data_IF_062879638823
#
_entry.id   IF_062879638823
#
_cell.length_a   1.000
_cell.length_b   1.000
_cell.length_c   1.000
_cell.angle_alpha   90.00
_cell.angle_beta   90.00
_cell.angle_gamma   90.00
#
_symmetry.space_group_name_H-M   'P 1'
#
loop_
_entity.id
_entity.type
_entity.pdbx_description
1 polymer ?
#
# COMPACT_ATOMS: atom_id res chain seq x y z
N UNK A 1 18.99 -7.33 -2.19
CA UNK A 1 20.60 -6.06 -2.66
C UNK A 1 20.55 -6.32 -4.11
N UNK A 2 19.66 -6.04 -4.80
CA UNK A 2 19.46 -6.39 -6.27
C UNK A 2 18.41 -5.62 -7.11
N UNK A 3 17.45 -4.55 -6.00
CA UNK A 3 16.77 -3.47 -6.93
C UNK A 3 18.05 -2.03 -7.48
N UNK A 4 19.11 -2.45 -6.30
CA UNK A 4 20.74 -1.22 -6.82
C UNK A 4 21.56 -1.62 -8.12
N UNK A 5 20.99 -2.86 -8.75
CA UNK A 5 22.09 -3.22 -9.52
C UNK A 5 20.77 -3.61 -10.81
N UNK A 6 19.95 -3.39 -11.20
CA UNK A 6 19.33 -3.47 -12.09
C UNK A 6 17.72 -2.68 -12.45
N UNK A 7 17.85 -1.86 -11.50
CA UNK A 7 16.47 -0.97 -11.41
C UNK A 7 17.28 0.31 -12.31
N UNK A 8 16.76 0.84 -13.65
CA UNK A 8 16.91 1.71 -14.36
C UNK A 8 15.42 2.62 -14.36
N UNK A 9 15.78 4.13 -12.91
CA UNK A 9 14.58 5.06 -12.87
C UNK A 9 14.45 6.01 -14.01
N UNK A 10 12.86 6.04 -14.49
CA UNK A 10 12.75 6.98 -15.48
C UNK A 10 11.95 7.66 -14.93
N UNK A 11 11.83 8.92 -15.72
CA UNK A 11 11.14 10.19 -15.07
C UNK A 11 9.99 10.26 -14.95
N UNK A 12 8.98 8.97 -14.97
CA UNK A 12 7.63 8.58 -14.68
C UNK A 12 7.54 7.70 -13.57
N UNK A 13 8.52 7.23 -12.85
CA UNK A 13 8.75 6.94 -11.94
C UNK A 13 7.95 7.47 -10.65
N UNK A 14 7.15 7.35 -9.97
CA UNK A 14 6.68 8.17 -8.68
C UNK A 14 7.01 6.78 -7.16
N UNK A 15 7.76 6.85 -6.61
CA UNK A 15 8.45 6.13 -5.50
C UNK A 15 7.54 6.58 -3.87
N UNK A 16 6.29 5.93 -4.05
CA UNK A 16 5.43 6.02 -2.28
C UNK A 16 6.36 5.42 -1.60
N UNK A 17 6.83 6.22 -0.56
CA UNK A 17 7.85 5.25 0.68
C UNK A 17 7.01 5.82 1.75
N UNK A 18 6.45 4.74 2.41
CA UNK A 18 6.35 4.92 3.46
C UNK A 18 6.75 3.78 4.81
N UNK A 19 6.80 3.81 6.05
CA UNK A 19 7.62 3.34 7.06
C UNK A 19 6.40 2.23 7.10
N UNK A 20 7.10 0.86 7.29
CA UNK A 20 6.27 -0.04 7.96
C UNK A 20 6.11 0.57 9.58
N UNK A 21 4.28 0.47 9.31
CA UNK A 21 3.98 0.98 10.21
C UNK A 21 4.30 0.01 11.37
N UNK A 22 4.80 1.02 12.33
CA UNK A 22 5.24 0.37 13.57
C UNK A 22 3.92 -0.88 14.28
N UNK A 23 2.95 -0.28 14.22
CA UNK A 23 1.57 -1.32 14.71
C UNK A 23 1.20 -2.72 14.05
N UNK A 24 1.73 -3.21 12.97
CA UNK A 24 2.15 -4.33 12.37
C UNK A 24 3.19 -4.95 13.17
N UNK A 25 3.73 -4.94 13.66
CA UNK A 25 4.77 -5.77 14.31
C UNK A 25 4.48 -6.68 15.39
N UNK A 26 3.70 -5.97 16.12
CA UNK A 26 3.34 -6.50 17.40
C UNK A 26 1.75 -7.26 16.90
N UNK A 27 1.05 -7.32 15.41
CA UNK A 27 0.12 -8.07 15.21
C UNK A 27 0.37 -8.97 15.05
N UNK A 28 1.54 -9.07 14.18
CA UNK A 28 2.76 -10.48 13.37
C UNK A 28 3.28 -10.81 14.41
N UNK A 29 3.73 -10.80 15.78
CA UNK A 29 4.00 -11.74 17.06
C UNK A 29 2.33 -12.34 17.41
N UNK A 30 1.24 -11.79 17.76
CA UNK A 30 0.50 -12.31 18.05
C UNK A 30 -0.49 -13.52 17.03
N UNK A 31 -0.75 -13.50 15.82
CA UNK A 31 -0.81 -14.16 14.56
C UNK A 31 -0.67 -15.25 14.81
N UNK A 32 1.08 -16.15 14.87
CA UNK A 32 1.76 -17.26 14.95
C UNK A 32 1.09 -17.88 16.68
N UNK A 33 1.13 -17.18 17.82
CA UNK A 33 0.29 -17.40 18.82
C UNK A 33 -0.27 -17.87 18.53
N UNK A 34 -1.93 -17.34 18.03
CA UNK A 34 -2.62 -17.83 17.93
C UNK A 34 -2.83 -18.88 16.86
N UNK A 35 -2.24 -18.98 15.82
CA UNK A 35 -2.55 -19.74 14.96
C UNK A 35 -1.49 -21.30 15.38
N UNK A 36 -0.87 -21.76 16.33
CA UNK A 36 -0.26 -22.90 16.65
C UNK A 36 -0.34 -23.04 17.98
N UNK A 37 -1.73 -22.69 18.86
CA UNK A 37 -2.29 -23.00 20.28
C UNK A 37 -1.37 -24.39 20.43
N UNK A 38 -1.11 -25.36 20.21
CA UNK A 38 -0.44 -26.76 20.75
C UNK A 38 0.87 -26.46 21.09
N UNK A 39 1.58 -25.27 21.03
CA UNK A 39 2.91 -25.00 21.89
C UNK A 39 2.53 -24.53 23.59
N UNK A 40 1.48 -24.99 23.76
CA UNK A 40 1.42 -24.26 25.15
C UNK A 40 1.78 -25.37 26.14
N UNK A 41 2.80 -26.00 25.98
CA UNK A 41 3.20 -27.25 27.15
C UNK A 41 4.20 -26.03 27.84
N UNK A 42 4.14 -25.22 29.01
CA UNK A 42 4.64 -24.61 29.91
C UNK A 42 6.55 -24.52 30.05
N UNK A 43 6.75 -24.80 28.88
CA UNK A 43 8.54 -24.59 28.44
C UNK A 43 8.60 -23.75 27.45
N UNK A 44 9.06 -22.14 27.92
CA UNK A 44 9.34 -21.24 27.05
C UNK A 44 10.34 -21.39 26.32
N UNK A 45 11.45 -22.40 25.95
CA UNK A 45 11.93 -22.51 25.17
C UNK A 45 11.88 -22.81 23.77
N UNK A 46 10.08 -22.91 23.37
CA UNK A 46 9.83 -23.65 21.89
C UNK A 46 9.15 -21.68 21.45
N UNK A 47 8.81 -21.20 22.20
CA UNK A 47 8.22 -19.84 21.65
C UNK A 47 8.80 -19.47 20.12
N UNK A 48 8.15 -19.63 19.36
CA UNK A 48 8.90 -18.65 17.76
C UNK A 48 9.39 -17.34 18.26
N UNK A 49 8.68 -16.69 19.02
CA UNK A 49 8.92 -15.29 19.41
C UNK A 49 10.41 -15.01 19.89
N UNK A 50 10.97 -16.24 20.86
CA UNK A 50 12.06 -15.89 21.51
C UNK A 50 13.36 -16.66 20.48
N UNK A 51 12.71 -16.77 19.44
CA UNK A 51 13.84 -17.70 18.28
C UNK A 51 13.95 -16.72 17.42
N UNK A 52 12.86 -15.56 16.69
CA UNK A 52 13.25 -15.04 15.64
C UNK A 52 12.09 -13.72 15.75
N UNK A 53 12.56 -13.03 14.73
CA UNK A 53 11.81 -11.40 14.79
C UNK A 53 10.04 -11.92 14.22
N UNK A 54 9.44 -11.44 14.82
CA UNK A 54 7.77 -11.05 14.09
C UNK A 54 7.44 -11.08 12.44
N UNK A 55 8.68 -10.39 11.92
CA UNK A 55 8.73 -9.79 10.44
C UNK A 55 8.85 -11.06 9.92
N UNK A 56 10.03 -11.93 10.33
CA UNK A 56 10.25 -13.65 9.98
C UNK A 56 9.16 -14.57 9.72
N UNK A 57 8.63 -14.56 10.83
CA UNK A 57 7.64 -15.47 11.24
C UNK A 57 5.89 -15.13 10.52
N UNK A 58 6.03 -13.93 9.91
CA UNK A 58 4.92 -12.61 9.46
C UNK A 58 5.55 -11.78 8.33
N UNK A 59 6.39 -12.58 7.42
CA UNK A 59 6.56 -11.62 6.57
C UNK A 59 5.15 -10.37 6.07
N UNK A 60 5.84 -9.12 5.53
CA UNK A 60 4.41 -7.94 5.22
C UNK A 60 4.06 -8.97 3.56
N UNK A 61 2.72 -8.44 3.69
CA UNK A 61 2.31 -8.98 2.27
C UNK A 61 2.63 -8.55 1.02
N UNK A 62 3.96 -7.04 1.39
CA UNK A 62 3.90 -6.01 0.36
C UNK A 62 5.49 -6.43 0.17
N UNK A 63 5.92 -7.21 0.98
CA UNK A 63 7.70 -7.80 1.05
C UNK A 63 7.59 -8.96 0.24
N UNK A 64 6.56 -9.52 0.30
CA UNK A 64 6.28 -11.07 -0.14
C UNK A 64 6.10 -10.97 -1.93
N UNK A 65 4.69 -9.53 -1.93
CA UNK A 65 4.42 -9.50 -3.22
C UNK A 65 5.24 -8.61 -4.37
N UNK A 66 6.10 -7.91 -3.81
CA UNK A 66 6.86 -7.19 -4.61
C UNK A 66 8.07 -7.77 -4.87
N UNK A 67 8.57 -8.86 -3.67
CA UNK A 67 10.00 -9.37 -4.17
C UNK A 67 10.07 -10.20 -5.12
N UNK A 68 9.09 -10.66 -5.49
CA UNK A 68 8.72 -12.06 -6.80
C UNK A 68 8.40 -11.20 -7.89
N UNK A 69 7.44 -10.08 -8.17
CA UNK A 69 7.35 -9.55 -9.24
C UNK A 69 7.24 -7.95 -8.34
N UNK A 70 7.99 -7.20 -9.15
CA UNK A 70 8.64 -5.25 -8.55
C UNK A 70 7.35 -5.01 -9.02
N UNK A 71 6.22 -5.01 -10.35
CA UNK A 71 5.38 -4.99 -10.54
C UNK A 71 4.22 -5.70 -10.79
N UNK A 72 3.39 -5.90 -9.48
CA UNK A 72 2.44 -7.03 -9.50
C UNK A 72 1.00 -6.56 -10.07
N UNK A 73 0.47 -7.02 -10.55
CA UNK A 73 -0.91 -6.43 -10.83
C UNK A 73 -1.27 -6.71 -9.90
N UNK A 74 -2.01 -5.42 -9.22
CA UNK A 74 -3.08 -5.88 -8.26
C UNK A 74 -4.43 -6.07 -8.24
N UNK A 75 -4.94 -5.77 -9.55
CA UNK A 75 -6.01 -5.58 -10.11
C UNK A 75 -7.13 -6.23 -9.30
N UNK A 76 -7.11 -8.13 -9.61
CA UNK A 76 -7.52 -9.07 -9.06
C UNK A 76 -7.92 -8.90 -7.31
N UNK A 77 -6.51 -8.58 -6.75
CA UNK A 77 -6.70 -8.39 -5.45
C UNK A 77 -7.57 -7.54 -4.99
N UNK A 78 -7.81 -6.20 -5.24
CA UNK A 78 -8.44 -4.74 -5.19
C UNK A 78 -9.78 -5.29 -5.81
N UNK A 79 -10.22 -5.79 -6.75
CA UNK A 79 -11.92 -6.18 -6.95
C UNK A 79 -12.19 -7.42 -6.29
N UNK A 80 -11.41 -8.37 -5.80
CA UNK A 80 -11.92 -8.97 -4.31
C UNK A 80 -12.33 -7.94 -3.59
N UNK A 81 -11.12 -7.32 -2.46
CA UNK A 81 -11.42 -6.50 -1.78
C UNK A 81 -12.70 -5.80 -1.32
N UNK A 82 -12.52 -4.88 -3.29
CA UNK A 82 -14.08 -4.10 -3.08
C UNK A 82 -15.30 -5.03 -2.91
N UNK A 83 -15.28 -6.14 -3.49
CA UNK A 83 -16.60 -6.93 -3.43
C UNK A 83 -16.91 -7.57 -1.90
N UNK A 84 -16.19 -7.60 -1.37
CA UNK A 84 -16.44 -7.71 0.65
C UNK A 84 -17.69 -7.03 1.31
N UNK A 85 -18.63 -7.82 1.56
CA UNK A 85 -19.73 -7.40 1.78
C UNK A 85 -19.08 -6.36 3.13
N UNK A 86 -18.42 -5.83 4.12
CA UNK A 86 -18.12 -4.93 4.84
C UNK A 86 -17.87 -4.08 3.83
N UNK A 87 -16.94 -4.26 2.82
CA UNK A 87 -16.47 -3.33 1.60
C UNK A 87 -17.79 -2.09 0.76
N UNK A 88 -18.86 -2.89 0.84
CA UNK A 88 -20.14 -2.72 0.01
C UNK A 88 -20.73 -1.87 0.59
N UNK A 89 -21.20 -2.53 2.15
CA UNK A 89 -22.13 -2.17 2.58
C UNK A 89 -21.77 -1.45 4.09
N UNK A 90 -20.40 -1.53 4.93
CA UNK A 90 -19.97 -0.91 5.64
C UNK A 90 -19.57 0.34 5.51
N UNK A 91 -19.32 0.70 7.33
CA UNK A 91 -19.12 2.28 6.50
C UNK A 91 -17.84 2.42 7.79
N UNK A 92 -16.81 3.24 7.83
CA UNK A 92 -15.98 3.77 8.45
C UNK A 92 -16.61 4.14 10.17
N UNK A 93 -16.46 3.52 11.23
CA UNK A 93 -17.34 4.10 12.62
C UNK A 93 -16.43 4.99 13.42
N UNK A 94 -16.04 5.77 12.76
CA UNK A 94 -15.40 7.13 13.31
C UNK A 94 -15.79 8.15 12.35
N UNK A 95 -15.56 8.04 11.21
CA UNK A 95 -15.87 9.01 10.23
C UNK A 95 -17.22 9.36 9.55
N UNK A 96 -18.08 7.70 9.65
CA UNK A 96 -18.91 7.32 9.34
C UNK A 96 -19.35 7.61 7.30
N UNK A 97 -17.78 6.96 7.11
CA UNK A 97 -18.00 7.25 5.25
C UNK A 97 -17.92 5.85 5.05
N UNK A 98 -18.84 5.22 3.76
CA UNK A 98 -18.93 3.82 3.59
C UNK A 98 -17.53 3.30 3.03
N UNK A 99 -17.40 2.24 3.33
CA UNK A 99 -15.82 1.87 2.85
C UNK A 99 -16.04 2.14 0.91
N UNK A 100 -16.83 1.42 0.29
CA UNK A 100 -16.42 1.79 -0.80
C UNK A 100 -16.18 2.86 -1.37
N UNK A 101 -15.69 3.78 -0.63
CA UNK A 101 -15.16 5.77 -1.30
C UNK A 101 -13.42 5.44 -0.92
N UNK A 102 -13.45 4.53 -0.12
CA UNK A 102 -11.83 4.30 -0.13
C UNK A 102 -11.34 3.37 -1.15
N UNK A 103 -11.80 3.03 -1.96
CA UNK A 103 -11.54 2.46 -3.10
C UNK A 103 -11.68 2.68 -4.85
N UNK A 104 -10.23 3.33 -4.75
CA UNK A 104 -10.39 4.17 -5.94
C UNK A 104 -9.86 3.36 -7.48
N UNK A 105 -9.88 3.46 -8.33
CA UNK A 105 -9.16 3.05 -9.75
C UNK A 105 -7.95 4.04 -9.96
N UNK A 106 -7.58 4.42 -9.78
CA UNK A 106 -6.16 5.48 -9.79
C UNK A 106 -5.91 5.59 -11.14
N UNK A 107 -6.52 5.75 -11.81
CA UNK A 107 -6.27 5.90 -13.69
C UNK A 107 -5.45 7.10 -13.73
N UNK A 108 -4.50 7.40 -14.14
CA UNK A 108 -3.78 8.12 -14.82
C UNK A 108 -4.64 9.02 -15.54
N UNK A 109 -4.52 10.25 -15.58
CA UNK A 109 -5.61 11.08 -16.56
C UNK A 109 -7.52 11.18 -15.67
N UNK A 110 -7.75 10.27 -15.09
CA UNK A 110 -9.01 10.76 -14.27
C UNK A 110 -9.34 11.94 -13.87
N UNK A 111 -8.14 12.46 -13.62
CA UNK A 111 -8.95 14.02 -13.24
C UNK A 111 -9.33 14.75 -14.25
N UNK A 112 -9.21 14.72 -15.64
CA UNK A 112 -9.68 14.91 -16.58
C UNK A 112 -11.31 15.10 -16.98
N UNK A 113 -12.15 13.87 -15.60
CA UNK A 113 -13.73 13.72 -16.10
C UNK A 113 -14.28 14.21 -14.85
N UNK A 114 -13.29 14.43 -14.17
CA UNK A 114 -14.16 15.40 -12.74
C UNK A 114 -13.65 16.58 -12.47
N UNK A 115 -13.30 17.26 -13.20
CA UNK A 115 -13.11 18.99 -13.38
C UNK A 115 -13.29 19.57 -14.05
N UNK A 116 -13.81 20.76 -14.18
CA UNK A 116 -14.68 21.71 -14.83
C UNK A 116 -13.55 22.34 -16.27
N UNK A 117 -13.63 22.61 -17.23
CA UNK A 117 -12.72 23.27 -17.83
C UNK A 117 -11.73 24.32 -17.37
N UNK A 118 -12.13 25.38 -16.72
CA UNK A 118 -11.46 26.32 -15.33
C UNK A 118 -10.83 25.91 -14.86
N UNK A 119 -11.29 24.37 -13.40
CA UNK A 119 -10.51 24.15 -12.80
C UNK A 119 -9.11 23.44 -13.24
N UNK A 120 -9.20 22.68 -14.26
CA UNK A 120 -8.09 21.97 -15.25
C UNK A 120 -6.68 23.57 -15.67
N UNK A 121 -7.79 24.52 -16.32
CA UNK A 121 -6.74 25.62 -16.74
C UNK A 121 -6.17 26.22 -15.57
N UNK A 122 -6.99 26.51 -14.64
CA UNK A 122 -6.33 27.32 -13.22
C UNK A 122 -5.17 26.11 -13.03
N UNK A 123 -5.13 24.92 -12.48
CA UNK A 123 -4.52 23.66 -11.81
C UNK A 123 -3.09 23.77 -12.73
N UNK A 124 -3.27 23.86 -14.39
CA UNK A 124 -1.90 23.75 -14.94
C UNK A 124 -1.20 24.96 -15.23
N UNK A 125 -2.40 26.28 -14.45
CA UNK A 125 -2.07 27.92 -14.66
C UNK A 125 -0.59 27.32 -13.09
N UNK A 126 -1.23 27.51 -12.23
CA UNK A 126 -0.59 26.95 -10.77
C UNK A 126 0.57 26.20 -11.01
N UNK A 127 1.10 24.81 -11.46
CA UNK A 127 1.63 23.67 -11.98
C UNK A 127 2.66 24.38 -12.80
N UNK A 128 2.48 25.09 -13.95
CA UNK A 128 3.14 25.83 -14.82
C UNK A 128 4.51 27.05 -13.91
N UNK A 129 3.64 27.26 -13.08
CA UNK A 129 4.11 28.66 -12.22
C UNK A 129 5.04 27.88 -10.98
N UNK A 130 4.78 26.74 -10.25
CA UNK A 130 5.20 26.56 -9.59
C UNK A 130 6.62 25.39 -10.22
N UNK A 131 5.98 24.52 -11.31
CA UNK A 131 7.55 24.48 -11.55
C UNK A 131 8.87 24.87 -12.94
N UNK A 132 8.18 26.33 -12.72
CA UNK A 132 8.77 27.40 -13.75
C UNK A 132 10.39 27.89 -12.81
N UNK A 133 11.82 26.97 -13.91
CA UNK A 133 12.63 27.15 -13.65
C UNK A 133 13.08 25.71 -12.72
N UNK A 134 12.19 24.51 -12.76
CA UNK A 134 12.62 23.13 -12.03
C UNK A 134 12.98 22.44 -13.58
N UNK A 135 13.76 21.53 -13.19
CA UNK A 135 14.12 20.30 -14.27
C UNK A 135 12.72 19.54 -14.29
N UNK A 136 12.20 19.64 -13.32
CA UNK A 136 10.87 18.84 -13.40
C UNK A 136 10.12 18.92 -14.29
N UNK A 137 9.52 18.17 -14.69
CA UNK A 137 8.39 17.70 -15.76
C UNK A 137 7.81 16.56 -15.87
N UNK A 138 6.58 16.73 -15.66
CA UNK A 138 5.44 15.59 -16.04
C UNK A 138 5.21 14.77 -17.12
N UNK A 139 5.45 13.66 -17.97
CA UNK A 139 5.19 13.46 -18.89
C UNK A 139 3.63 13.36 -18.72
N UNK A 140 3.33 13.31 -20.77
CA UNK A 140 1.67 13.13 -20.54
C UNK A 140 1.24 11.40 -20.92
#
# INVERSE_FOLDING_TARGET
>A
MTARLNFQANDSDVFLTSSMKTGTTWLKAIIPTIMNPIGRMDDDKDDPLLKRHPNELMPSLEVQLFKENPNPDLSYILERLKNLEVNQYGADPWLGFEYKFYFRRGSVGDWKNNMSNEMKEKLDHITAMKFEGSVLGFGN
#
